data_IF_588837911664
#
_entry.id   IF_588837911664
#
_cell.length_a   1.000
_cell.length_b   1.000
_cell.length_c   1.000
_cell.angle_alpha   90.00
_cell.angle_beta   90.00
_cell.angle_gamma   90.00
#
_symmetry.space_group_name_H-M   'P 1'
#
loop_
_entity.id
_entity.type
_entity.pdbx_description
1 polymer ?
#
# COMPACT_ATOMS: atom_id res chain seq x y z
N UNK A 1 0.92 -10.55 12.11
CA UNK A 1 -0.07 -10.27 10.96
C UNK A 1 0.38 -11.80 9.98
N UNK A 2 -1.24 -12.44 9.35
CA UNK A 2 -1.45 -13.42 8.64
C UNK A 2 -1.28 -13.29 7.30
N UNK A 3 0.13 -14.65 6.82
CA UNK A 3 0.14 -14.40 5.16
C UNK A 3 -1.49 -14.60 4.48
N UNK A 4 -1.87 -13.90 3.39
CA UNK A 4 -3.02 -14.50 2.60
C UNK A 4 -2.70 -14.37 1.36
N UNK A 5 -3.37 -15.37 0.59
CA UNK A 5 -2.99 -14.85 -0.88
C UNK A 5 -3.84 -13.72 -1.61
N UNK A 6 -3.10 -12.99 -2.35
CA UNK A 6 -3.44 -11.39 -3.32
C UNK A 6 -3.33 -11.91 -4.78
N UNK A 7 -3.94 -11.09 -5.42
CA UNK A 7 -4.19 -11.01 -6.54
C UNK A 7 -2.93 -10.18 -6.76
N UNK A 8 -2.48 -10.18 -8.68
CA UNK A 8 -1.77 -9.45 -8.77
C UNK A 8 -2.10 -8.16 -9.30
N UNK A 9 -3.15 -7.94 -9.29
CA UNK A 9 -3.96 -6.16 -9.13
C UNK A 9 -3.48 -5.55 -8.09
N UNK A 10 -3.51 -6.37 -6.78
CA UNK A 10 -3.12 -5.84 -5.15
C UNK A 10 -2.09 -5.81 -5.06
N UNK A 11 -0.83 -6.14 -5.65
CA UNK A 11 0.59 -5.97 -5.17
C UNK A 11 0.78 -4.64 -5.09
N UNK A 12 1.31 -3.73 -4.52
CA UNK A 12 1.92 -2.59 -4.01
C UNK A 12 3.45 -2.76 -4.37
N UNK A 13 4.45 -1.41 -3.80
CA UNK A 13 5.61 -1.43 -3.94
C UNK A 13 5.56 -1.14 -2.44
N UNK A 14 6.76 -1.66 -2.37
CA UNK A 14 7.30 -2.32 -0.33
C UNK A 14 6.77 -3.35 -0.04
N UNK A 15 5.34 -4.43 -0.57
CA UNK A 15 5.18 -5.63 -0.04
C UNK A 15 6.06 -6.30 -0.07
N UNK A 16 6.07 -7.17 1.11
CA UNK A 16 6.98 -8.48 0.55
C UNK A 16 6.12 -9.69 0.49
N UNK A 17 6.57 -10.02 -0.60
CA UNK A 17 5.51 -11.20 -0.97
C UNK A 17 6.13 -12.38 -1.02
N UNK A 18 5.74 -13.68 -0.88
CA UNK A 18 6.20 -15.20 -1.81
C UNK A 18 5.57 -15.44 -2.76
N UNK A 19 6.15 -15.99 -3.48
CA UNK A 19 5.42 -16.62 -4.38
C UNK A 19 5.68 -18.05 -4.76
N UNK A 20 4.62 -19.01 -5.00
CA UNK A 20 4.53 -20.39 -4.91
C UNK A 20 4.42 -20.93 -6.14
N UNK A 21 5.23 -21.86 -6.66
CA UNK A 21 4.84 -22.09 -7.63
C UNK A 21 4.04 -23.73 -7.75
N UNK A 22 3.23 -24.53 -8.29
CA UNK A 22 2.13 -25.63 -7.54
C UNK A 22 3.00 -26.51 -9.36
N UNK A 23 3.44 -27.32 -10.08
CA UNK A 23 3.72 -27.68 -10.99
C UNK A 23 4.67 -28.94 -10.86
N UNK A 24 3.73 -30.39 -10.92
CA UNK A 24 4.46 -31.51 -10.51
C UNK A 24 5.36 -32.21 -9.36
N UNK A 25 4.32 -31.39 -8.19
CA UNK A 25 5.03 -31.69 -7.11
C UNK A 25 6.55 -31.00 -6.50
N UNK A 26 6.79 -30.38 -7.36
CA UNK A 26 8.43 -29.54 -6.88
C UNK A 26 7.97 -28.14 -6.21
N UNK A 27 7.66 -28.10 -5.52
CA UNK A 27 7.32 -26.22 -4.50
C UNK A 27 8.28 -26.04 -4.22
N UNK A 28 8.46 -24.75 -5.31
CA UNK A 28 9.52 -23.64 -5.26
C UNK A 28 9.15 -22.54 -4.38
N UNK A 29 9.40 -22.13 -3.68
CA UNK A 29 8.83 -20.67 -2.97
C UNK A 29 10.22 -19.85 -2.81
N UNK A 30 9.79 -18.28 -3.21
CA UNK A 30 11.08 -17.64 -3.49
C UNK A 30 9.95 -16.43 -2.62
N UNK A 31 10.86 -15.50 -1.91
CA UNK A 31 9.81 -14.28 -0.96
C UNK A 31 11.05 -12.95 -1.33
N UNK A 32 10.39 -12.08 -1.13
CA UNK A 32 11.23 -10.33 -1.22
C UNK A 32 10.35 -9.58 -1.34
N UNK A 33 11.19 -8.06 -0.95
CA UNK A 33 9.82 -6.68 -1.22
C UNK A 33 10.16 -6.40 -2.40
N UNK A 34 8.67 -6.04 -2.84
CA UNK A 34 8.49 -5.56 -4.08
C UNK A 34 9.09 -3.87 -4.11
N UNK A 35 10.39 -3.88 -5.41
CA UNK A 35 10.99 -2.22 -5.62
C UNK A 35 9.85 -1.81 -6.80
N UNK A 36 9.25 -2.45 -7.65
CA UNK A 36 8.83 -1.75 -8.58
C UNK A 36 7.58 -2.46 -9.07
N UNK A 37 6.43 -1.93 -9.64
CA UNK A 37 5.13 -2.93 -10.10
C UNK A 37 4.62 -2.51 -11.80
N UNK A 38 5.67 -3.61 -12.57
CA UNK A 38 4.63 -3.48 -14.34
C UNK A 38 3.01 -4.00 -14.37
N UNK A 39 2.14 -3.05 -14.10
CA UNK A 39 0.72 -3.53 -14.14
C UNK A 39 0.64 -3.58 -16.05
N UNK A 40 1.25 -3.46 -17.02
CA UNK A 40 0.94 -3.64 -17.97
C UNK A 40 1.69 -4.71 -18.43
N UNK A 41 2.72 -4.94 -17.90
CA UNK A 41 3.26 -6.61 -18.36
C UNK A 41 3.21 -7.57 -17.63
N UNK A 42 2.05 -7.70 -16.13
CA UNK A 42 2.07 -8.15 -15.30
C UNK A 42 3.13 -8.47 -14.70
N UNK A 43 4.20 -8.02 -14.34
CA UNK A 43 5.52 -8.23 -13.88
C UNK A 43 5.62 -7.38 -12.55
N UNK A 44 6.50 -7.86 -11.28
CA UNK A 44 7.06 -6.84 -9.98
C UNK A 44 8.50 -7.13 -10.13
N UNK A 45 9.32 -6.66 -10.02
CA UNK A 45 10.79 -6.44 -9.20
C UNK A 45 10.83 -6.82 -8.16
N UNK A 46 11.69 -7.38 -7.43
CA UNK A 46 11.64 -7.72 -6.59
C UNK A 46 13.41 -7.66 -5.60
N UNK A 47 13.55 -7.53 -4.75
CA UNK A 47 14.67 -6.89 -3.99
C UNK A 47 15.82 -8.45 -4.04
N UNK A 48 16.67 -8.30 -4.77
CA UNK A 48 18.06 -9.66 -4.70
C UNK A 48 16.81 -10.81 -5.45
N UNK A 49 15.86 -10.94 -6.00
CA UNK A 49 15.60 -12.05 -7.15
C UNK A 49 14.77 -11.59 -8.10
N UNK A 50 15.17 -10.24 -8.76
CA UNK A 50 14.64 -9.52 -9.54
C UNK A 50 13.03 -9.80 -9.95
N UNK A 51 13.18 -9.60 -11.36
CA UNK A 51 11.53 -9.58 -12.22
C UNK A 51 10.85 -10.72 -12.31
N UNK A 52 9.86 -10.65 -11.21
CA UNK A 52 8.72 -11.69 -11.23
C UNK A 52 7.56 -11.68 -12.34
N UNK A 53 7.03 -11.93 -12.97
CA UNK A 53 6.19 -12.32 -13.92
C UNK A 53 4.71 -13.17 -13.47
N UNK A 54 3.64 -12.86 -14.06
CA UNK A 54 2.34 -13.76 -13.63
C UNK A 54 2.93 -14.57 -14.71
N UNK A 55 2.30 -16.08 -14.20
CA UNK A 55 2.11 -16.69 -15.02
C UNK A 55 1.22 -17.97 -14.81
N UNK A 56 0.87 -19.04 -15.33
CA UNK A 56 -0.22 -19.87 -14.82
C UNK A 56 0.17 -20.64 -13.60
N UNK A 57 -0.49 -20.64 -13.13
CA UNK A 57 -0.01 -21.73 -11.55
C UNK A 57 0.71 -21.31 -10.85
N UNK A 58 1.27 -20.12 -10.91
CA UNK A 58 1.69 -19.32 -9.19
C UNK A 58 0.68 -18.61 -8.63
N UNK A 59 0.62 -18.70 -7.51
CA UNK A 59 0.30 -17.82 -6.42
C UNK A 59 1.01 -16.90 -5.62
N UNK A 60 0.43 -15.81 -5.29
CA UNK A 60 1.55 -14.75 -4.63
C UNK A 60 0.16 -14.38 -3.13
N UNK A 61 1.36 -14.77 -2.68
CA UNK A 61 1.11 -15.05 -0.66
C UNK A 61 1.45 -13.28 -0.63
N UNK A 62 0.65 -12.53 0.26
CA UNK A 62 1.09 -11.38 1.25
C UNK A 62 1.97 -11.70 2.61
N UNK A 63 2.95 -11.48 2.60
CA UNK A 63 3.68 -11.74 3.77
C UNK A 63 3.80 -10.69 4.74
N UNK A 64 4.05 -9.31 3.92
CA UNK A 64 3.85 -8.04 5.11
C UNK A 64 3.31 -6.78 4.02
N UNK A 65 2.89 -5.85 4.64
CA UNK A 65 2.06 -4.94 3.83
C UNK A 65 2.83 -3.90 4.67
N UNK A 66 4.28 -2.89 4.29
CA UNK A 66 4.16 -2.01 5.46
C UNK A 66 3.40 -0.91 5.21
N UNK A 67 3.15 0.12 6.38
CA UNK A 67 2.22 1.27 6.51
C UNK A 67 2.74 1.91 4.94
N UNK A 68 2.09 2.70 3.97
CA UNK A 68 2.42 3.60 3.07
C UNK A 68 3.10 4.54 3.66
N UNK A 69 4.18 5.15 3.64
CA UNK A 69 5.09 6.52 4.02
C UNK A 69 4.10 7.92 3.58
N UNK A 70 3.39 8.53 4.91
CA UNK A 70 2.58 9.58 4.34
C UNK A 70 3.82 10.69 3.67
N UNK A 71 3.07 11.59 2.67
CA UNK A 71 3.74 12.66 1.99
C UNK A 71 4.38 13.42 3.54
N UNK A 72 5.39 14.47 3.42
CA UNK A 72 6.20 15.13 4.83
C UNK A 72 6.27 16.68 3.99
N UNK A 73 5.61 17.15 2.92
CA UNK A 73 5.81 18.38 2.30
C UNK A 73 4.80 18.97 3.14
N UNK A 74 4.41 20.00 3.92
CA UNK A 74 3.25 20.91 4.81
C UNK A 74 2.06 21.31 3.69
N UNK A 75 0.97 20.87 3.56
CA UNK A 75 0.18 21.63 2.77
C UNK A 75 -0.30 19.88 1.59
N UNK A 76 0.25 19.23 1.89
CA UNK A 76 -0.15 17.77 1.33
C UNK A 76 -1.30 17.07 1.12
N UNK A 77 -2.27 16.27 0.83
CA UNK A 77 -3.28 16.44 1.16
C UNK A 77 -3.53 14.79 0.72
N UNK A 78 -4.17 14.12 1.25
CA UNK A 78 -4.46 12.33 1.20
C UNK A 78 -5.84 12.41 1.54
N UNK A 79 -6.36 10.99 0.99
CA UNK A 79 -7.31 10.36 1.04
C UNK A 79 -7.21 9.04 1.38
N UNK A 80 -7.45 8.99 2.70
CA UNK A 80 -7.23 8.05 3.92
C UNK A 80 -8.16 7.11 3.54
N UNK A 81 -8.13 5.86 3.53
CA UNK A 81 -9.47 4.38 3.17
C UNK A 81 -9.18 3.63 4.62
N UNK A 82 -8.51 3.80 4.97
CA UNK A 82 -7.92 2.91 6.11
C UNK A 82 -7.58 3.77 7.51
N UNK A 83 -8.05 3.99 8.87
CA UNK A 83 -8.05 4.70 9.95
C UNK A 83 -8.19 3.71 10.72
N UNK A 84 -6.77 3.70 11.78
CA UNK A 84 -7.19 2.48 13.20
C UNK A 84 -8.86 3.34 13.79
N UNK A 85 -9.48 1.95 13.29
CA UNK A 85 -10.41 2.08 14.60
C UNK A 85 -11.57 2.50 13.39
N UNK A 86 -11.78 3.10 12.87
CA UNK A 86 -12.76 3.53 11.11
C UNK A 86 -12.77 2.81 10.02
N UNK A 87 -13.78 2.58 9.41
CA UNK A 87 -13.42 2.44 7.81
C UNK A 87 -14.57 3.79 7.33
N UNK A 88 -13.73 3.83 5.85
CA UNK A 88 -14.34 4.80 5.05
C UNK A 88 -12.79 5.61 4.60
N UNK A 89 -13.34 6.81 3.90
CA UNK A 89 -12.47 7.48 2.81
C UNK A 89 -12.67 8.88 3.56
N UNK A 90 -11.65 9.62 3.64
CA UNK A 90 -10.88 10.64 4.86
C UNK A 90 -10.42 11.63 4.18
N UNK A 91 -10.66 12.81 3.57
CA UNK A 91 -9.78 13.51 2.81
C UNK A 91 -8.66 13.81 4.29
N UNK A 92 -7.23 13.96 4.46
CA UNK A 92 -6.87 14.48 5.41
C UNK A 92 -5.46 15.85 4.84
N UNK A 93 -5.42 16.35 5.62
CA UNK A 93 -3.84 17.39 5.04
C UNK A 93 -2.99 17.30 6.64
N UNK A 94 -1.78 17.80 5.68
CA UNK A 94 -0.40 17.88 6.43
C UNK A 94 -0.67 19.04 7.24
N UNK A 95 -0.75 19.39 8.73
CA UNK A 95 -0.48 20.56 8.91
C UNK A 95 1.06 20.83 9.83
N UNK A 96 1.39 21.61 10.00
CA UNK A 96 2.61 22.09 10.76
C UNK A 96 2.80 21.62 11.67
N UNK A 97 3.97 20.89 12.01
CA UNK A 97 4.92 20.19 12.66
C UNK A 97 4.21 18.23 12.54
N UNK A 98 4.19 17.90 10.84
CA UNK A 98 3.71 16.40 10.63
C UNK A 98 2.70 16.00 11.60
N UNK A 99 1.81 16.60 11.74
CA UNK A 99 0.26 16.44 11.99
C UNK A 99 -0.95 16.20 11.08
N UNK A 100 -1.25 15.65 10.81
CA UNK A 100 -2.68 14.78 9.59
C UNK A 100 -3.85 15.08 10.27
N UNK A 101 -4.52 16.40 9.56
CA UNK A 101 -5.71 16.84 10.71
C UNK A 101 -6.82 16.39 9.04
N UNK A 102 -7.56 15.42 9.74
CA UNK A 102 -9.24 15.52 9.23
C UNK A 102 -9.95 16.97 9.28
N UNK A 103 -11.16 16.71 8.19
CA UNK A 103 -12.06 17.68 8.51
C UNK A 103 -13.62 17.67 9.61
N UNK A 104 -13.40 16.09 9.30
CA UNK A 104 -14.51 15.75 10.55
C UNK A 104 -13.43 14.74 11.84
N UNK A 105 -14.49 14.49 12.56
CA UNK A 105 -13.63 13.89 13.88
C UNK A 105 -13.87 12.21 13.67
N UNK A 106 -12.90 12.01 13.73
CA UNK A 106 -12.52 10.59 13.44
C UNK A 106 -12.42 9.75 14.85
N UNK A 107 -13.35 9.04 15.65
CA UNK A 107 -13.26 8.61 17.34
C UNK A 107 -12.90 9.70 17.84
N UNK A 108 -13.40 10.62 18.15
CA UNK A 108 -13.41 11.97 18.67
C UNK A 108 -12.08 12.54 18.72
N UNK A 109 -11.36 12.73 17.79
CA UNK A 109 -9.84 13.29 17.61
C UNK A 109 -10.06 13.80 15.57
N UNK A 110 -9.09 14.89 15.38
CA UNK A 110 -9.20 15.41 14.17
C UNK A 110 -7.54 14.76 13.59
N UNK A 111 -6.67 15.30 14.78
CA UNK A 111 -5.50 14.70 14.75
C UNK A 111 -4.95 13.30 14.36
N UNK A 112 -4.38 13.26 13.41
CA UNK A 112 -3.69 11.62 13.38
C UNK A 112 -2.21 11.63 13.15
N UNK A 113 -1.78 10.89 13.38
CA UNK A 113 -0.28 10.08 12.61
C UNK A 113 -0.13 9.20 12.05
N UNK A 114 1.08 8.70 11.46
CA UNK A 114 1.19 7.84 10.66
C UNK A 114 0.80 6.22 11.13
N UNK A 115 1.34 5.82 12.61
CA UNK A 115 0.54 4.46 13.13
C UNK A 115 -1.42 4.65 13.39
N UNK A 116 -2.07 5.65 13.04
CA UNK A 116 -3.03 5.77 12.62
C UNK A 116 -3.94 5.68 11.50
N UNK A 117 -2.84 6.58 10.41
CA UNK A 117 -3.23 6.06 8.78
C UNK A 117 -2.61 4.73 8.21
N UNK A 118 -3.90 3.72 8.09
CA UNK A 118 -3.06 2.42 7.56
C UNK A 118 -3.18 2.63 6.01
N UNK A 119 -3.70 3.15 5.09
CA UNK A 119 -3.90 3.11 3.69
C UNK A 119 -4.62 4.28 3.27
N UNK A 120 -3.71 4.45 2.22
CA UNK A 120 -3.92 6.62 1.71
C UNK A 120 -3.63 6.31 0.53
N UNK A 121 -4.13 7.04 -0.52
CA UNK A 121 -3.47 7.94 -1.82
C UNK A 121 -3.31 9.21 -1.63
N UNK A 122 -2.26 10.28 -2.46
CA UNK A 122 -2.60 11.08 -2.36
C UNK A 122 -3.29 12.11 -3.09
N UNK A 123 -3.96 12.87 -2.75
CA UNK A 123 -4.91 13.50 -3.96
C UNK A 123 -4.54 14.71 -4.40
N UNK A 124 -5.36 14.48 -5.34
CA UNK A 124 -5.29 15.46 -6.68
C UNK A 124 -5.86 16.81 -6.67
N UNK A 125 -5.09 17.61 -6.02
CA UNK A 125 -5.70 19.09 -6.09
C UNK A 125 -5.51 19.98 -6.93
N UNK A 126 -6.94 19.95 -8.08
CA UNK A 126 -6.82 20.90 -8.86
C UNK A 126 -6.97 22.28 -7.95
N UNK A 127 -6.23 22.98 -9.10
CA UNK A 127 -6.52 24.78 -8.21
C UNK A 127 -7.56 24.91 -9.25
N UNK A 128 -8.70 25.52 -7.90
CA UNK A 128 -9.43 26.51 -8.38
C UNK A 128 -9.41 27.67 -9.37
N UNK A 129 -8.89 28.17 -10.27
CA UNK A 129 -8.99 29.07 -10.94
C UNK A 129 -10.32 30.27 -10.57
N UNK A 130 -9.95 31.23 -9.81
CA UNK A 130 -11.53 32.21 -9.25
C UNK A 130 -12.22 32.57 -10.82
#
# INVERSE_FOLDING_TARGET
MSEREIEFKDIRVGDTIRREWVRRKVEWTSKGEITAVHADDLCVEVEGEGLWCQRDGKTYILVNRPTPKLPTEPGSVIIATKVRGVEGKWRMMLAMYEVWLSPERINDTQWHTDDNIQEWTLAEVFEVTP
#
